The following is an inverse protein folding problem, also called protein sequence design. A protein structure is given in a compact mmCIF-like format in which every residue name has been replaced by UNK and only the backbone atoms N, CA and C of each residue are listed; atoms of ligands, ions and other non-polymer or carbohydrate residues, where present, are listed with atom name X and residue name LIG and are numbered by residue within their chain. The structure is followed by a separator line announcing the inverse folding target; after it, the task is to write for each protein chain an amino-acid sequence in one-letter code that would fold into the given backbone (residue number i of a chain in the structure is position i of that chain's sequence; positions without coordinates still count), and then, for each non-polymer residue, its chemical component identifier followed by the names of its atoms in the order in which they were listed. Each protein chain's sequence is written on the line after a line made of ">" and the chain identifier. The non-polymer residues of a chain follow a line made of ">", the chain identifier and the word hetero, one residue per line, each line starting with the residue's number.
data_IF_549087038331
#
_entry.id   IF_549087038331
#
_cell.length_a   1.000
_cell.length_b   1.000
_cell.length_c   1.000
_cell.angle_alpha   90.00
_cell.angle_beta   90.00
_cell.angle_gamma   90.00
#
_symmetry.space_group_name_H-M   'P 1'
#
loop_
_entity.id
_entity.type
_entity.pdbx_description
1 polymer ?
#
# COMPACT_ATOMS: atom_id res chain seq x y z
N UNK A 1 26.97 -1.38 9.53
CA UNK A 1 25.35 -1.41 9.19
C UNK A 1 25.25 -1.40 7.86
N UNK A 2 23.87 -1.94 7.39
CA UNK A 2 23.37 -2.56 6.23
C UNK A 2 22.31 -1.51 6.23
N UNK A 3 21.49 -0.83 6.14
CA UNK A 3 20.94 0.50 6.24
C UNK A 3 19.43 -0.26 4.91
N UNK A 4 18.10 -0.22 4.94
CA UNK A 4 17.23 -0.40 3.65
C UNK A 4 17.77 0.09 2.89
N UNK A 5 18.00 1.59 2.89
CA UNK A 5 18.22 2.77 1.94
C UNK A 5 19.11 2.07 0.99
N UNK A 6 20.18 1.40 1.24
CA UNK A 6 21.39 0.86 0.69
C UNK A 6 20.64 -0.58 -0.10
N UNK A 7 19.89 -0.90 0.49
CA UNK A 7 18.53 -2.22 0.17
C UNK A 7 17.94 -1.84 -1.19
N UNK A 8 17.24 -0.95 -1.15
CA UNK A 8 16.01 0.01 -1.88
C UNK A 8 17.29 0.46 -3.36
N UNK A 9 18.17 1.01 -3.06
CA UNK A 9 19.00 1.74 -4.37
C UNK A 9 19.84 0.56 -4.86
N UNK A 10 19.76 -0.59 -4.66
CA UNK A 10 20.49 -2.07 -4.94
C UNK A 10 19.26 -2.38 -6.09
N UNK A 11 18.04 -2.56 -5.43
CA UNK A 11 16.92 -3.68 -5.92
C UNK A 11 16.23 -2.63 -7.39
N UNK A 12 15.85 -1.33 -7.33
CA UNK A 12 15.90 -0.45 -8.78
C UNK A 12 16.78 -0.88 -9.87
N UNK A 13 17.84 -1.34 -9.43
CA UNK A 13 18.77 -1.80 -10.25
C UNK A 13 19.19 -3.46 -10.54
N UNK A 14 18.72 -4.08 -9.90
CA UNK A 14 18.33 -5.41 -10.03
C UNK A 14 16.65 -5.99 -10.64
N UNK A 15 15.52 -4.80 -10.40
CA UNK A 15 14.68 -5.11 -10.99
C UNK A 15 14.39 -4.46 -12.73
N UNK A 16 15.69 -3.78 -13.13
CA UNK A 16 15.99 -3.15 -14.64
C UNK A 16 16.75 -4.54 -14.84
N UNK A 17 17.61 -5.23 -14.18
CA UNK A 17 18.58 -6.41 -14.35
C UNK A 17 17.76 -8.16 -14.71
N UNK A 18 16.84 -8.17 -14.18
CA UNK A 18 15.72 -9.27 -14.48
C UNK A 18 14.89 -9.26 -15.74
N UNK A 19 14.63 -7.73 -16.18
CA UNK A 19 14.06 -7.28 -17.40
C UNK A 19 14.85 -8.09 -18.60
N UNK A 20 16.41 -8.22 -18.47
CA UNK A 20 16.99 -8.38 -19.32
C UNK A 20 17.30 -10.51 -19.24
N UNK A 21 16.63 -10.92 -20.35
CA UNK A 21 16.29 -12.72 -20.62
C UNK A 21 17.24 -12.91 -20.75
N UNK A 22 18.78 -13.01 -19.80
CA UNK A 22 19.65 -13.89 -20.06
C UNK A 22 20.32 -14.71 -18.83
N UNK A 23 19.98 -16.04 -18.61
CA UNK A 23 20.57 -17.06 -17.70
C UNK A 23 19.42 -17.19 -16.41
N UNK A 24 19.22 -18.57 -16.30
CA UNK A 24 18.74 -19.54 -15.24
C UNK A 24 17.40 -18.81 -14.59
N UNK A 25 16.87 -19.90 -14.28
CA UNK A 25 15.84 -20.12 -12.78
C UNK A 25 16.96 -19.71 -11.89
N UNK A 26 15.94 -18.64 -11.27
CA UNK A 26 16.76 -19.02 -9.86
C UNK A 26 15.67 -19.70 -8.56
N UNK A 27 15.67 -20.16 -7.97
CA UNK A 27 15.17 -20.32 -6.72
C UNK A 27 15.07 -19.10 -6.15
N UNK A 28 14.20 -18.64 -5.66
CA UNK A 28 14.05 -17.20 -5.03
C UNK A 28 14.68 -16.79 -4.08
N UNK A 29 15.47 -16.30 -4.10
CA UNK A 29 16.32 -15.46 -2.86
C UNK A 29 15.52 -14.78 -1.85
N UNK A 30 15.94 -15.37 -0.56
CA UNK A 30 14.70 -14.84 0.65
C UNK A 30 14.95 -13.17 0.56
N UNK A 31 16.04 -12.71 0.05
CA UNK A 31 16.14 -11.17 -0.25
C UNK A 31 14.87 -11.13 -1.26
N UNK A 32 15.02 -11.50 -2.55
CA UNK A 32 14.38 -11.22 -3.58
C UNK A 32 12.26 -11.41 -2.95
N UNK A 33 12.20 -12.67 -2.53
CA UNK A 33 10.44 -12.67 -1.61
C UNK A 33 10.25 -11.26 -1.00
N UNK A 34 11.33 -11.21 0.15
CA UNK A 34 11.25 -10.29 0.82
C UNK A 34 10.90 -8.97 0.12
N UNK A 35 12.09 -8.36 -0.71
CA UNK A 35 11.61 -7.32 -1.83
C UNK A 35 10.48 -7.14 -2.40
N UNK A 36 9.59 -8.73 -3.14
CA UNK A 36 8.62 -8.43 -3.30
C UNK A 36 7.29 -8.13 -2.82
N UNK A 37 7.55 -8.90 -1.37
CA UNK A 37 6.39 -8.21 -0.40
C UNK A 37 6.30 -6.75 0.06
N UNK A 38 7.18 -6.30 0.13
CA UNK A 38 7.14 -5.06 0.04
C UNK A 38 6.79 -4.30 -0.87
N UNK A 39 6.82 -4.80 -2.25
CA UNK A 39 6.87 -3.56 -2.93
C UNK A 39 5.07 -4.36 -3.61
N UNK A 40 4.81 -5.35 -3.39
CA UNK A 40 3.19 -5.61 -3.30
C UNK A 40 2.29 -5.19 -1.95
N UNK A 41 3.37 -4.81 -1.11
CA UNK A 41 1.83 -4.66 0.35
C UNK A 41 1.99 -2.99 0.05
N UNK A 42 3.04 -2.25 -0.51
CA UNK A 42 3.51 -0.51 -1.47
C UNK A 42 2.02 -0.40 -2.11
N UNK A 43 2.28 -1.72 -3.78
CA UNK A 43 1.18 -0.93 -4.34
C UNK A 43 -0.37 -1.21 -3.75
N UNK A 44 -0.75 -2.20 -3.33
CA UNK A 44 -2.12 -2.61 -2.40
C UNK A 44 -2.16 -0.97 -1.52
N UNK A 45 -1.59 -0.28 -0.87
CA UNK A 45 -1.70 0.99 -0.23
C UNK A 45 -2.05 1.51 -0.98
N UNK A 46 -1.74 1.68 -2.90
CA UNK A 46 -1.70 2.79 -3.17
C UNK A 46 -2.38 2.82 -3.89
N UNK A 47 -3.23 1.43 -4.14
CA UNK A 47 -4.89 1.24 -4.91
C UNK A 47 -5.48 1.71 -4.24
N UNK A 48 -5.71 1.32 -2.39
CA UNK A 48 -6.57 1.70 -1.51
C UNK A 48 -6.44 3.32 -1.40
N UNK A 49 -5.44 4.37 -1.62
CA UNK A 49 -5.66 5.70 -1.55
C UNK A 49 -6.19 6.09 -2.85
N UNK A 50 -5.81 5.17 -3.97
CA UNK A 50 -6.36 6.03 -5.30
C UNK A 50 -7.63 5.63 -5.33
N UNK A 51 -8.32 4.41 -4.87
CA UNK A 51 -9.90 3.95 -4.64
C UNK A 51 -10.44 5.36 -4.12
N UNK A 52 -9.92 5.72 -2.96
CA UNK A 52 -10.27 7.01 -2.62
C UNK A 52 -10.52 8.01 -3.05
N UNK A 53 -9.88 8.44 -3.56
CA UNK A 53 -9.68 9.61 -4.52
C UNK A 53 -10.27 9.71 -5.35
N UNK A 54 -10.26 8.72 -6.29
CA UNK A 54 -11.57 8.37 -7.54
C UNK A 54 -13.03 8.39 -6.75
N UNK A 55 -13.64 7.67 -5.61
CA UNK A 55 -14.94 7.13 -5.63
C UNK A 55 -14.96 8.01 -4.16
N UNK A 56 -14.43 8.78 -3.20
CA UNK A 56 -14.93 9.66 -2.37
C UNK A 56 -15.78 11.01 -2.54
N UNK A 57 -15.64 11.60 -3.71
CA UNK A 57 -16.51 12.81 -4.61
C UNK A 57 -17.30 12.13 -5.70
N UNK A 58 -17.66 11.05 -5.68
CA UNK A 58 -18.08 10.57 -6.90
C UNK A 58 -19.68 10.44 -6.86
N UNK A 59 -20.35 11.38 -7.40
CA UNK A 59 -22.01 11.67 -7.50
C UNK A 59 -22.89 10.35 -8.19
N UNK A 60 -22.40 9.45 -8.63
CA UNK A 60 -23.21 8.10 -9.47
C UNK A 60 -22.67 6.54 -8.72
N UNK A 61 -21.69 6.21 -8.25
CA UNK A 61 -21.98 5.32 -7.41
C UNK A 61 -22.13 5.43 -5.91
N UNK A 62 -23.21 5.43 -5.32
CA UNK A 62 -23.07 5.58 -4.13
C UNK A 62 -22.62 4.58 -3.12
N UNK A 63 -22.73 3.45 -3.45
CA UNK A 63 -21.59 2.26 -2.81
C UNK A 63 -20.58 2.39 -2.74
N UNK A 64 -19.71 2.23 -3.86
CA UNK A 64 -18.13 2.93 -3.95
C UNK A 64 -17.86 4.03 -3.20
N UNK A 65 -18.87 5.13 -3.53
CA UNK A 65 -18.64 6.54 -2.53
C UNK A 65 -18.64 6.22 -1.24
N UNK A 66 -19.41 5.34 -0.19
CA UNK A 66 -19.76 4.62 0.78
C UNK A 66 -18.40 4.53 1.51
N UNK A 67 -17.97 3.39 0.56
CA UNK A 67 -16.83 2.37 1.04
C UNK A 67 -15.75 3.37 0.86
N UNK A 68 -15.14 4.27 0.22
CA UNK A 68 -14.24 5.58 -0.31
C UNK A 68 -14.06 6.16 1.11
N UNK A 69 -15.47 6.71 1.67
CA UNK A 69 -15.58 7.45 2.87
C UNK A 69 -15.08 7.00 4.03
N UNK A 70 -15.39 5.75 4.20
CA UNK A 70 -14.85 5.12 5.01
C UNK A 70 -13.39 4.78 4.79
N UNK A 71 -12.97 4.18 3.88
CA UNK A 71 -11.84 4.12 3.66
C UNK A 71 -10.56 5.17 4.94
N UNK A 72 -11.15 6.57 3.85
CA UNK A 72 -10.54 7.49 4.19
C UNK A 72 -10.40 7.82 5.58
N UNK A 73 -11.18 7.59 6.34
CA UNK A 73 -11.28 7.54 8.01
C UNK A 73 -9.78 7.16 8.59
N UNK A 74 -9.48 6.16 8.23
CA UNK A 74 -8.20 5.76 8.36
C UNK A 74 -6.89 6.64 7.69
N UNK A 75 -6.85 7.16 6.76
CA UNK A 75 -5.84 8.14 6.45
C UNK A 75 -6.35 9.29 7.09
N UNK A 76 -6.78 9.40 7.03
CA UNK A 76 -7.00 10.96 7.93
C UNK A 76 -6.84 11.24 9.48
N UNK A 77 -7.48 10.05 10.02
CA UNK A 77 -6.87 9.51 11.74
C UNK A 77 -6.16 8.42 12.06
N UNK A 78 -5.04 8.36 11.56
CA UNK A 78 -4.00 6.61 11.37
C UNK A 78 -3.86 6.39 13.01
N UNK A 79 -3.66 7.25 13.36
CA UNK A 79 -3.18 6.63 15.20
C UNK A 79 -4.46 6.60 16.11
N UNK A 80 -4.81 5.20 16.67
CA UNK A 80 -5.35 5.40 17.45
C UNK A 80 -5.14 5.96 19.28
N UNK A 81 -3.94 6.06 19.73
CA UNK A 81 -3.41 6.74 20.34
C UNK A 81 -1.75 6.58 20.65
N UNK A 82 -1.70 7.59 21.10
CA UNK A 82 0.44 8.15 20.92
C UNK A 82 0.73 6.94 21.47
N UNK A 83 0.61 5.57 21.90
CA UNK A 83 1.89 4.41 21.84
C UNK A 83 1.38 3.54 20.66
N UNK A 84 0.30 3.93 19.54
CA UNK A 84 0.19 3.31 18.51
C UNK A 84 -0.07 3.92 17.36
N UNK A 85 1.08 4.79 16.49
CA UNK A 85 1.29 4.82 15.87
C UNK A 85 0.47 3.80 14.23
N UNK A 86 -0.47 4.44 13.88
CA UNK A 86 -0.73 3.89 12.49
C UNK A 86 -2.03 2.98 12.95
N UNK A 87 -2.37 2.48 14.36
CA UNK A 87 -3.01 1.51 14.74
C UNK A 87 -4.90 1.48 14.33
N UNK A 88 -5.23 2.30 13.82
CA UNK A 88 -6.33 2.43 12.51
C UNK A 88 -5.79 1.43 11.21
N UNK A 89 -4.46 2.05 10.87
CA UNK A 89 -4.12 1.32 9.47
C UNK A 89 -3.33 -0.09 9.90
N UNK A 90 -2.99 -0.48 10.83
CA UNK A 90 -2.81 -1.92 11.32
C UNK A 90 -3.96 -2.70 11.06
N UNK A 91 -5.54 -2.20 11.77
CA UNK A 91 -6.52 -2.76 11.84
C UNK A 91 -6.47 -2.80 10.35
N UNK A 92 -6.90 -2.21 9.68
CA UNK A 92 -7.10 -2.36 7.84
C UNK A 92 -6.01 -3.55 6.86
N UNK A 93 -5.09 -3.53 7.41
CA UNK A 93 -4.15 -4.07 6.87
C UNK A 93 -3.74 -5.52 7.16
N UNK A 94 -4.35 -5.85 8.22
CA UNK A 94 -4.03 -7.25 8.87
C UNK A 94 -5.79 -7.89 8.68
N UNK A 95 -6.77 -7.30 7.77
CA UNK A 95 -7.80 -7.39 7.86
C UNK A 95 -7.87 -8.71 5.92
N UNK A 96 -8.84 -9.50 6.35
CA UNK A 96 -8.80 -10.59 4.71
C UNK A 96 -10.11 -10.30 4.24
N UNK A 97 -9.88 -9.29 2.97
CA UNK A 97 -11.43 -9.64 2.17
C UNK A 97 -12.07 -10.58 2.55
N UNK A 98 -13.52 -9.97 2.47
CA UNK A 98 -15.17 -11.19 2.63
C UNK A 98 -15.74 -10.04 2.20
N UNK A 99 -16.79 -10.24 1.26
CA UNK A 99 -18.44 -10.15 1.25
C UNK A 99 -19.31 -10.06 1.81
N UNK A 100 -19.00 -10.62 2.95
CA UNK A 100 -19.94 -10.70 3.93
C UNK A 100 -19.86 -9.76 4.63
N UNK A 101 -20.32 -8.42 5.17
CA UNK A 101 -20.44 -7.61 6.16
C UNK A 101 -20.71 -6.18 5.80
N UNK A 102 -20.60 -5.19 6.31
CA UNK A 102 -21.30 -4.02 6.63
C UNK A 102 -19.92 -2.87 6.37
N UNK A 103 -20.76 -1.74 5.66
CA UNK A 103 -19.91 -0.52 5.33
C UNK A 103 -19.27 -0.14 6.29
N UNK A 104 -18.10 -0.66 7.14
CA UNK A 104 -17.33 -0.05 8.35
C UNK A 104 -16.19 -1.68 8.70
N UNK A 105 -16.52 -2.46 8.49
CA UNK A 105 -15.90 -3.67 8.55
C UNK A 105 -14.54 -3.60 7.25
N UNK A 106 -13.13 -3.90 8.13
CA UNK A 106 -12.03 -3.55 7.29
C UNK A 106 -12.19 -4.68 6.06
N UNK A 107 -12.12 -5.98 6.37
CA UNK A 107 -12.46 -6.72 5.91
C UNK A 107 -13.66 -6.79 4.01
N UNK A 108 -14.86 -6.35 4.70
CA UNK A 108 -15.42 -5.64 3.26
C UNK A 108 -14.73 -4.20 3.05
N UNK A 109 -14.58 -3.66 3.36
CA UNK A 109 -13.67 -2.44 2.43
C UNK A 109 -12.80 -3.00 1.46
N UNK A 110 -11.67 -4.00 2.15
CA UNK A 110 -10.38 -4.22 1.62
C UNK A 110 -11.02 -5.45 -0.21
N UNK A 111 -12.41 -6.06 0.47
CA UNK A 111 -13.25 -6.72 -0.76
C UNK A 111 -13.88 -5.76 -1.64
N UNK A 112 -14.24 -4.16 -1.55
CA UNK A 112 -14.94 -3.77 -2.30
C UNK A 112 -13.43 -2.83 -3.10
N UNK A 113 -12.27 -2.83 -2.62
CA UNK A 113 -11.32 -2.35 -3.33
C UNK A 113 -10.61 -3.06 -4.22
N UNK A 114 -10.38 -4.42 -4.02
CA UNK A 114 -9.86 -5.75 -4.18
C UNK A 114 -10.56 -6.45 -4.93
N UNK A 115 -11.95 -7.05 -4.70
CA UNK A 115 -12.34 -8.55 -5.25
C UNK A 115 -13.93 -8.23 -5.75
N UNK A 116 -14.25 -6.63 -5.48
CA UNK A 116 -16.00 -7.00 -5.94
C UNK A 116 -15.84 -7.07 -7.52
N UNK A 117 -14.96 -6.28 -8.16
CA UNK A 117 -15.10 -6.27 -9.97
C UNK A 117 -14.11 -7.53 -10.67
N UNK A 118 -13.01 -7.57 -9.39
CA UNK A 118 -11.99 -8.75 -9.97
C UNK A 118 -12.41 -10.05 -10.29
N UNK A 119 -11.80 -10.56 -11.37
CA UNK A 119 -12.09 -11.92 -11.64
C UNK A 119 -10.28 -13.05 -12.12
N UNK A 120 -9.68 -12.65 -11.47
CA UNK A 120 -8.59 -12.86 -10.53
C UNK A 120 -7.27 -11.99 -9.60
N UNK A 121 -7.27 -12.29 -8.21
CA UNK A 121 -6.46 -12.27 -7.35
C UNK A 121 -5.25 -12.44 -6.87
N UNK A 122 -5.20 -13.50 -7.49
CA UNK A 122 -3.92 -14.39 -7.14
C UNK A 122 -2.68 -13.85 -7.13
N UNK A 123 -2.56 -12.53 -7.50
CA UNK A 123 -1.64 -11.45 -7.51
C UNK A 123 -1.17 -10.97 -6.01
N UNK A 124 -2.65 -10.62 -5.31
CA UNK A 124 -2.44 -9.74 -4.24
C UNK A 124 -2.42 -10.76 -2.49
N UNK A 125 -1.43 -10.14 -1.90
CA UNK A 125 -1.48 -10.56 -0.50
C UNK A 125 -2.32 -9.89 0.58
N UNK A 126 -2.96 -11.09 0.97
CA UNK A 126 -3.85 -10.59 2.26
C UNK A 126 -3.32 -11.99 3.53
N UNK A 127 -3.66 -11.49 5.06
CA UNK A 127 -3.10 -10.46 5.39
C UNK A 127 -1.73 -9.33 4.61
N UNK A 128 -2.15 -8.02 3.93
CA UNK A 128 -1.80 -7.14 3.44
C UNK A 128 -0.22 -7.34 3.81
N UNK A 129 -0.24 -7.09 5.80
CA UNK A 129 1.33 -7.53 6.87
C UNK A 129 0.43 -8.25 8.09
N UNK A 130 1.29 -8.93 8.38
CA UNK A 130 1.05 -10.09 9.24
C UNK A 130 1.82 -9.70 10.75
N UNK A 131 1.60 -10.34 11.57
CA UNK A 131 1.33 -10.58 12.77
C UNK A 131 2.85 -9.68 13.51
N UNK A 132 3.79 -10.56 13.11
CA UNK A 132 5.05 -10.34 12.96
C UNK A 132 5.45 -8.35 12.36
N UNK A 133 4.97 -8.23 10.89
CA UNK A 133 4.84 -7.31 10.75
C UNK A 133 4.50 -5.96 11.05
N UNK A 134 3.07 -6.57 11.49
CA UNK A 134 2.20 -5.06 12.38
C UNK A 134 2.68 -5.63 14.11
N UNK A 135 3.83 -5.85 14.69
CA UNK A 135 4.35 -5.98 15.67
C UNK A 135 3.42 -6.29 17.00
N UNK A 136 2.41 -7.11 16.50
CA UNK A 136 0.99 -7.65 17.92
C UNK A 136 1.82 -9.04 18.21
N UNK A 137 2.66 -9.61 17.67
CA UNK A 137 3.27 -10.69 18.21
C UNK A 137 4.40 -10.56 19.04
N UNK A 138 5.01 -9.14 18.77
CA UNK A 138 6.13 -9.05 19.70
C UNK A 138 6.31 -7.32 19.90
N UNK A 139 5.88 -7.11 21.00
CA UNK A 139 5.49 -5.67 21.25
C UNK A 139 7.23 -4.94 21.17
N UNK A 140 6.90 -3.70 20.50
CA UNK A 140 8.27 -2.55 19.72
C UNK A 140 8.80 -3.86 18.54
N UNK A 141 8.20 -4.89 18.02
CA UNK A 141 9.15 -5.03 16.69
C UNK A 141 8.56 -5.28 15.53
N UNK A 142 8.52 -4.72 14.52
CA UNK A 142 7.27 -4.66 13.03
C UNK A 142 7.40 -3.13 12.33
N UNK A 143 6.61 -2.71 12.24
CA UNK A 143 6.30 -1.45 11.20
C UNK A 143 5.39 -0.36 11.80
N UNK A 144 5.62 0.80 11.99
CA UNK A 144 4.77 1.90 11.89
C UNK A 144 4.48 2.73 10.88
N UNK A 145 2.81 2.32 10.97
CA UNK A 145 2.47 3.66 9.69
C UNK A 145 2.18 5.45 10.09
N UNK A 146 3.24 5.95 9.36
CA UNK A 146 2.76 7.61 9.33
C UNK A 146 2.58 7.90 7.83
N UNK A 147 1.31 8.28 7.44
CA UNK A 147 1.03 9.27 6.94
C UNK A 147 1.52 10.61 6.59
N UNK A 148 1.84 10.79 5.04
CA UNK A 148 2.89 11.99 4.83
C UNK A 148 1.55 12.90 4.12
N UNK A 149 0.54 14.05 4.56
CA UNK A 149 0.25 14.06 3.16
C UNK A 149 0.88 15.24 2.21
N UNK A 150 2.04 15.80 2.37
CA UNK A 150 2.70 16.83 1.72
C UNK A 150 3.77 16.10 0.62
N UNK A 151 3.46 14.29 0.43
CA UNK A 151 4.67 13.68 -0.22
C UNK A 151 3.62 13.04 -1.06
N UNK A 152 4.07 12.76 -2.48
CA UNK A 152 3.38 11.67 -3.29
C UNK A 152 4.33 10.02 -3.31
N UNK A 153 5.53 10.52 -2.75
CA UNK A 153 6.46 9.40 -3.02
C UNK A 153 6.75 9.27 -1.00
N UNK A 154 6.65 7.47 -0.72
CA UNK A 154 6.75 7.41 0.51
C UNK A 154 8.10 6.87 0.99
N UNK A 155 8.09 6.20 2.18
CA UNK A 155 9.60 5.67 2.28
C UNK A 155 10.02 4.60 3.40
N UNK A 156 10.56 3.16 2.98
CA UNK A 156 10.68 2.63 4.72
C UNK A 156 11.85 3.16 5.01
N UNK A 157 11.29 3.71 6.18
CA UNK A 157 12.80 4.10 6.83
C UNK A 157 13.55 2.89 8.11
N UNK A 158 14.71 3.50 8.43
CA UNK A 158 15.48 1.77 9.25
C UNK A 158 14.95 2.43 10.51
N UNK A 159 15.31 1.33 11.48
CA UNK A 159 14.86 1.87 13.29
C UNK A 159 16.26 2.66 13.60
N UNK A 160 15.62 3.63 14.51
CA UNK A 160 16.67 4.82 14.76
C UNK A 160 16.89 5.03 16.39
N UNK A 161 17.35 5.90 16.54
CA UNK A 161 17.84 5.88 18.21
C UNK A 161 16.53 6.09 19.18
N UNK A 162 15.78 6.52 18.76
CA UNK A 162 14.32 6.81 19.61
C UNK A 162 13.47 5.29 19.11
N UNK A 163 13.70 4.70 18.52
CA UNK A 163 12.73 3.66 18.33
C UNK A 163 13.24 2.38 17.32
N UNK A 164 14.45 1.89 18.20
CA UNK A 164 16.02 1.06 17.93
C UNK A 164 15.65 -0.71 16.99
N UNK A 165 13.81 -1.46 17.48
CA UNK A 165 13.47 -2.11 16.73
C UNK A 165 12.26 -1.75 15.98
N UNK A 166 12.00 -0.52 15.32
CA UNK A 166 10.53 -0.40 14.33
C UNK A 166 11.15 -0.07 13.42
N UNK A 167 10.74 -0.42 12.45
CA UNK A 167 10.96 0.07 10.74
C UNK A 167 9.65 1.55 10.92
N UNK A 168 9.70 2.41 10.34
CA UNK A 168 8.55 3.16 9.83
C UNK A 168 8.35 3.06 8.17
N UNK A 169 7.23 2.93 8.01
CA UNK A 169 6.47 2.75 6.84
C UNK A 169 5.21 4.38 6.60
N UNK A 170 6.60 5.51 5.76
CA UNK A 170 5.62 6.30 5.35
C UNK A 170 4.77 6.38 4.31
N UNK A 171 3.66 6.76 4.64
CA UNK A 171 2.62 6.32 3.41
C UNK A 171 2.12 7.83 2.96
N UNK A 172 2.26 8.50 1.62
CA UNK A 172 2.17 8.93 1.54
C UNK A 172 0.45 9.13 0.74
N UNK A 173 0.01 10.22 1.83
CA UNK A 173 -1.76 10.64 1.29
C UNK A 173 -1.87 12.03 0.96
N UNK A 174 -1.39 12.62 0.20
CA UNK A 174 -1.65 13.95 -0.44
C UNK A 174 -2.77 14.14 -0.98
N UNK A 175 -3.02 15.48 -0.37
CA UNK A 175 -4.67 16.47 -1.00
C UNK A 175 -5.09 15.49 -2.72
N UNK A 176 -6.05 15.18 -2.90
CA UNK A 176 -6.25 14.44 -4.38
C UNK A 176 -6.01 15.31 -5.01
N UNK A 177 -5.22 15.56 -6.00
CA UNK A 177 -5.05 16.53 -7.36
C UNK A 177 -6.44 16.42 -8.15
N UNK A 178 -6.15 17.58 -8.82
CA UNK A 178 -7.47 17.53 -9.86
C UNK A 178 -7.55 16.68 -10.61
N UNK A 179 -8.82 16.37 -11.46
CA UNK A 179 -8.76 15.38 -12.02
C UNK A 179 -8.87 16.21 -13.11
N UNK A 180 -8.31 15.41 -14.20
CA UNK A 180 -7.78 15.89 -15.70
C UNK A 180 -6.62 15.69 -16.57
N UNK A 181 -6.14 15.88 -17.47
CA UNK A 181 -5.01 15.58 -18.48
C UNK A 181 -4.25 16.55 -17.92
N UNK A 182 -3.84 17.20 -17.06
CA UNK A 182 -2.66 18.02 -16.66
C UNK A 182 -1.97 16.99 -15.55
N UNK A 183 -2.62 16.19 -14.94
CA UNK A 183 -2.48 15.46 -13.65
C UNK A 183 -3.02 14.13 -13.73
N UNK A 184 -4.10 13.58 -13.29
CA UNK A 184 -4.89 12.59 -13.52
C UNK A 184 -5.62 12.30 -13.72
N UNK A 185 -6.08 11.15 -14.39
CA UNK A 185 -7.87 11.47 -15.57
C UNK A 185 -8.17 9.85 -14.77
N UNK A 186 -9.68 9.95 -14.72
CA UNK A 186 -10.50 9.09 -14.07
C UNK A 186 -10.18 7.38 -14.47
N UNK A 187 -9.54 7.55 -15.95
CA UNK A 187 -9.30 6.14 -16.71
C UNK A 187 -7.74 5.71 -15.92
N UNK A 188 -6.96 6.53 -15.80
CA UNK A 188 -5.70 6.53 -15.03
C UNK A 188 -6.12 5.76 -13.60
N UNK A 189 -6.79 6.46 -13.37
CA UNK A 189 -6.99 5.88 -11.52
C UNK A 189 -7.89 4.63 -11.57
N UNK A 190 -8.71 4.69 -12.42
CA UNK A 190 -9.20 3.16 -12.65
C UNK A 190 -8.08 2.01 -13.16
N UNK A 191 -7.55 2.28 -13.62
CA UNK A 191 -6.71 1.74 -14.70
C UNK A 191 -5.66 0.77 -13.87
N UNK A 192 -5.42 1.94 -12.54
CA UNK A 192 -4.47 2.13 -11.58
C UNK A 192 -4.70 1.03 -10.72
N UNK A 193 -6.63 1.44 -10.12
CA UNK A 193 -6.92 0.48 -9.25
C UNK A 193 -7.48 -0.73 -9.39
N UNK A 194 -7.81 -1.21 -11.19
CA UNK A 194 -7.39 -2.49 -11.60
C UNK A 194 -6.35 -2.90 -11.82
N UNK A 195 -5.20 -2.54 -12.12
CA UNK A 195 -4.11 -2.92 -12.29
C UNK A 195 -3.69 -4.44 -11.35
N UNK A 196 -3.77 -5.69 -11.96
CA UNK A 196 -3.45 -6.93 -11.46
C UNK A 196 -1.79 -7.08 -12.06
N UNK A 197 -1.30 -6.71 -12.48
CA UNK A 197 -0.35 -6.87 -13.39
C UNK A 197 1.39 -7.19 -13.33
N UNK A 198 1.64 -8.66 -13.11
CA UNK A 198 2.77 -8.91 -11.85
C UNK A 198 3.72 -8.14 -12.33
N UNK A 199 4.96 -7.48 -10.58
CA UNK A 199 6.08 -7.02 -11.14
C UNK A 199 6.15 -5.28 -11.79
N UNK A 200 4.55 -4.97 -12.02
CA UNK A 200 4.28 -3.72 -12.19
C UNK A 200 4.06 -3.10 -10.91
N UNK A 201 4.61 -2.80 -9.69
CA UNK A 201 4.62 -2.57 -8.13
C UNK A 201 4.63 -0.66 -8.37
N UNK A 202 4.70 0.11 -9.27
CA UNK A 202 5.00 1.26 -9.42
C UNK A 202 3.54 2.47 -10.36
N UNK A 203 3.10 3.02 -9.97
CA UNK A 203 1.86 3.85 -10.87
C UNK A 203 3.18 4.45 -11.68
N UNK A 204 2.78 4.82 -13.12
CA UNK A 204 3.60 5.33 -14.17
C UNK A 204 2.76 6.89 -14.01
N UNK A 205 1.69 7.11 -13.62
CA UNK A 205 1.79 8.32 -13.43
C UNK A 205 2.44 9.40 -12.23
N UNK A 206 3.44 10.31 -11.95
CA UNK A 206 3.65 10.70 -10.82
C UNK A 206 2.67 11.56 -9.71
N UNK A 207 1.56 11.58 -9.62
CA UNK A 207 0.23 12.05 -8.98
C UNK A 207 -0.56 10.89 -8.31
N UNK A 208 -0.25 9.44 -8.81
CA UNK A 208 -0.27 8.52 -7.82
C UNK A 208 0.68 8.16 -6.82
N UNK A 209 0.16 8.13 -5.57
CA UNK A 209 1.44 8.03 -4.53
C UNK A 209 1.71 7.12 -4.12
N UNK A 210 3.10 6.53 -4.33
CA UNK A 210 3.43 5.37 -4.12
C UNK A 210 4.39 5.07 -3.07
N UNK A 211 4.82 3.98 -2.89
CA UNK A 211 5.97 3.73 -1.53
C UNK A 211 6.98 3.20 -1.82
N UNK A 212 7.85 2.95 -1.45
CA UNK A 212 9.44 2.00 -1.40
C UNK A 212 9.89 1.83 -3.00
N UNK A 213 9.46 3.20 -3.68
CA UNK A 213 10.30 3.42 -5.42
C UNK A 213 11.45 3.48 -5.37
#
# INVERSE_FOLDING_TARGET
>A
MFGTRNLFHKAAQVSLAITNPQNSEPSSSPHLEFLSRIYQQSKQISQIVTYIWRWADDTTNSHKKAVAIELKQYFDNPTTNTKDIGGKLKVLFQATPKNSGIINDPSYLLWAVFEEDATNNENYIFPMFDEFELGTKIAGLGYWFEVKVDAFHGTLDDPDGNDPHVFKFNIPYPPRPCIGEATVTTEELQAWIENREKFEYFAKNPYIPTTCC
#
